data_IF_253678511562
#
_entry.id   IF_253678511562
#
_cell.length_a   1.000
_cell.length_b   1.000
_cell.length_c   1.000
_cell.angle_alpha   90.00
_cell.angle_beta   90.00
_cell.angle_gamma   90.00
#
_symmetry.space_group_name_H-M   'P 1'
#
loop_
_entity.id
_entity.type
_entity.pdbx_description
1 polymer ?
#
# COMPACT_ATOMS: atom_id res chain seq x y z
N UNK A 1 -32.43 -1.05 10.18
CA UNK A 1 -31.73 -0.18 10.60
C UNK A 1 -29.88 -0.30 11.29
N UNK A 2 -30.18 -1.06 12.22
CA UNK A 2 -28.63 -1.43 12.63
C UNK A 2 -27.60 -2.16 11.33
N UNK A 3 -28.11 -2.84 11.14
CA UNK A 3 -27.60 -3.79 9.64
C UNK A 3 -27.11 -3.07 8.92
N UNK A 4 -27.73 -1.48 8.15
CA UNK A 4 -27.12 -0.83 6.93
C UNK A 4 -25.89 -0.29 7.67
N UNK A 5 -25.90 0.67 8.95
CA UNK A 5 -24.98 1.52 9.23
C UNK A 5 -23.82 0.19 9.53
N UNK A 6 -23.75 -0.87 10.05
CA UNK A 6 -22.81 -1.56 10.21
C UNK A 6 -22.00 -2.05 9.39
N UNK A 7 -23.01 -2.21 7.89
CA UNK A 7 -22.38 -2.49 6.47
C UNK A 7 -21.52 -1.16 5.88
N UNK A 8 -22.09 -0.08 6.35
CA UNK A 8 -21.92 1.19 5.73
C UNK A 8 -20.48 1.69 6.18
N UNK A 9 -20.32 1.51 8.13
CA UNK A 9 -19.04 1.61 8.41
C UNK A 9 -17.51 0.30 7.93
N UNK A 10 -18.02 -0.67 7.91
CA UNK A 10 -17.16 -1.61 7.18
C UNK A 10 -16.61 -1.18 5.95
N UNK A 11 -17.63 -0.44 5.05
CA UNK A 11 -16.84 -0.43 3.22
C UNK A 11 -16.33 0.85 3.51
N UNK A 12 -16.55 1.57 4.17
CA UNK A 12 -15.67 2.94 4.28
C UNK A 12 -14.69 3.08 4.87
N UNK A 13 -14.93 2.13 6.02
CA UNK A 13 -13.33 1.03 6.65
C UNK A 13 -12.36 0.58 5.81
N UNK A 14 -12.69 -0.22 5.11
CA UNK A 14 -12.20 -1.00 3.70
C UNK A 14 -11.35 -0.08 2.49
N UNK A 15 -11.96 0.87 2.40
CA UNK A 15 -11.82 2.11 1.25
C UNK A 15 -10.73 2.87 2.07
N UNK A 16 -11.03 3.48 3.09
CA UNK A 16 -9.76 3.98 3.80
C UNK A 16 -8.77 2.96 3.98
N UNK A 17 -8.52 2.37 4.08
CA UNK A 17 -7.59 1.23 4.72
C UNK A 17 -6.89 0.58 2.79
N UNK A 18 -7.49 0.60 1.83
CA UNK A 18 -6.91 0.79 0.74
C UNK A 18 -6.53 1.99 0.25
N UNK A 19 -6.58 3.15 0.35
CA UNK A 19 -5.77 3.91 0.32
C UNK A 19 -5.13 4.32 0.87
N UNK A 20 -4.92 3.97 1.97
CA UNK A 20 -3.50 4.06 3.12
C UNK A 20 -2.30 3.07 2.39
N UNK A 21 -2.59 1.53 2.03
CA UNK A 21 -2.03 0.87 1.60
C UNK A 21 -1.95 1.11 0.44
N UNK A 22 -2.52 1.50 -0.05
CA UNK A 22 -1.55 2.29 -1.74
C UNK A 22 -0.93 3.52 -1.57
N UNK A 23 -0.86 4.61 -0.83
CA UNK A 23 0.02 5.40 -0.10
C UNK A 23 0.92 5.14 0.42
N UNK A 24 1.09 3.74 1.28
CA UNK A 24 2.35 3.10 1.59
C UNK A 24 3.02 2.70 0.58
N UNK A 25 2.37 1.80 -0.57
CA UNK A 25 2.87 1.47 -1.70
C UNK A 25 3.86 2.21 -2.43
N UNK A 26 3.11 3.04 -2.70
CA UNK A 26 3.58 4.47 -3.61
C UNK A 26 4.94 5.11 -3.15
N UNK A 27 4.69 5.12 -1.58
CA UNK A 27 6.08 5.62 -0.58
C UNK A 27 7.49 4.72 -0.37
N UNK A 28 6.73 3.50 -0.42
CA UNK A 28 8.15 2.62 -0.64
C UNK A 28 8.76 2.36 -1.78
N UNK A 29 7.94 2.51 -3.19
CA UNK A 29 8.74 2.76 -4.31
C UNK A 29 9.39 4.13 -4.35
N UNK A 30 8.59 5.14 -3.83
CA UNK A 30 9.45 6.63 -4.02
C UNK A 30 10.76 6.11 -2.99
N UNK A 31 10.72 6.09 -1.99
CA UNK A 31 12.01 5.09 -1.17
C UNK A 31 12.97 4.62 -1.81
N UNK A 32 12.70 3.93 -2.88
CA UNK A 32 13.60 2.90 -3.45
C UNK A 32 14.51 3.38 -4.63
N UNK A 33 13.44 4.42 -5.81
CA UNK A 33 13.54 5.18 -6.18
C UNK A 33 14.51 5.77 -6.21
N UNK A 34 14.31 7.16 -4.79
CA UNK A 34 15.09 8.15 -4.30
C UNK A 34 16.27 7.81 -4.15
N UNK A 35 16.47 6.66 -3.14
CA UNK A 35 17.40 5.54 -2.51
C UNK A 35 18.81 5.89 -4.11
N UNK A 36 18.16 5.02 -5.07
CA UNK A 36 19.15 4.81 -5.72
C UNK A 36 19.76 6.46 -6.60
N UNK A 37 18.77 6.77 -6.91
CA UNK A 37 19.08 8.43 -7.26
C UNK A 37 20.10 8.64 -6.41
N UNK A 38 20.15 9.35 -4.73
CA UNK A 38 21.12 9.31 -4.35
C UNK A 38 22.50 8.56 -4.16
N UNK A 39 22.28 7.79 -4.29
CA UNK A 39 23.62 6.78 -4.37
C UNK A 39 24.20 6.83 -5.80
N UNK A 40 23.63 7.22 -7.10
CA UNK A 40 24.13 7.37 -8.36
C UNK A 40 24.71 8.77 -8.11
N UNK A 41 24.02 9.88 -7.46
CA UNK A 41 24.62 11.01 -7.28
C UNK A 41 25.72 11.30 -6.39
N UNK A 42 25.79 10.78 -5.05
CA UNK A 42 27.13 10.41 -4.42
C UNK A 42 27.94 9.46 -5.29
N UNK A 43 27.65 8.59 -5.97
CA UNK A 43 29.05 7.81 -6.73
C UNK A 43 29.34 9.18 -8.13
N UNK A 44 28.54 10.06 -8.24
CA UNK A 44 28.95 10.73 -9.15
C UNK A 44 29.49 12.43 -8.86
N UNK A 45 29.83 12.28 -7.33
CA UNK A 45 30.25 13.28 -7.02
C UNK A 45 29.79 14.83 -6.81
N UNK A 46 28.27 14.49 -7.56
CA UNK A 46 27.40 15.48 -7.27
C UNK A 46 26.95 15.79 -5.40
N UNK A 47 26.61 15.24 -4.84
CA UNK A 47 26.35 15.19 -3.60
C UNK A 47 27.55 14.68 -3.02
N UNK A 48 27.75 15.36 -1.71
CA UNK A 48 28.72 14.83 -0.82
C UNK A 48 27.90 13.44 -0.27
N UNK A 49 29.20 12.78 0.39
CA UNK A 49 29.28 11.62 1.41
C UNK A 49 28.09 12.35 2.84
N UNK A 50 28.26 13.07 3.59
CA UNK A 50 27.57 13.80 4.04
C UNK A 50 26.47 13.93 3.88
N UNK A 51 25.84 14.47 2.93
CA UNK A 51 24.70 15.15 2.37
C UNK A 51 23.66 13.67 2.12
N UNK A 52 24.31 12.61 1.45
CA UNK A 52 24.00 11.17 1.40
C UNK A 52 23.22 10.44 3.01
N UNK A 53 24.38 10.60 3.62
CA UNK A 53 24.05 10.05 5.01
C UNK A 53 22.89 11.58 5.79
N UNK A 54 22.66 12.26 5.71
CA UNK A 54 21.37 13.35 6.08
C UNK A 54 20.53 12.77 5.66
N UNK A 55 20.56 12.96 4.11
CA UNK A 55 18.78 12.49 3.27
C UNK A 55 18.54 10.60 3.65
N UNK A 56 19.44 10.15 3.68
CA UNK A 56 19.16 8.66 3.99
C UNK A 56 18.64 8.52 5.17
N UNK A 57 19.41 9.44 6.45
CA UNK A 57 19.01 9.38 7.99
C UNK A 57 17.17 10.04 7.89
N UNK A 58 16.55 10.83 7.06
CA UNK A 58 15.45 11.60 6.75
C UNK A 58 14.77 10.43 5.82
N UNK A 59 15.26 9.79 5.26
CA UNK A 59 14.28 9.01 4.59
C UNK A 59 14.17 7.31 5.26
N UNK A 60 14.87 7.14 5.95
CA UNK A 60 14.80 6.19 7.10
C UNK A 60 13.41 6.59 8.55
N UNK A 61 13.74 7.90 8.44
CA UNK A 61 12.84 8.19 9.86
C UNK A 61 11.26 8.19 9.15
N UNK A 62 11.02 9.06 7.97
CA UNK A 62 9.92 8.59 7.41
C UNK A 62 9.44 7.16 6.95
N UNK A 63 10.03 6.44 7.07
CA UNK A 63 9.76 4.84 6.83
C UNK A 63 9.66 4.45 8.31
N UNK A 64 10.07 4.29 9.35
CA UNK A 64 9.22 4.31 10.63
C UNK A 64 8.45 4.67 11.11
N UNK A 65 8.31 6.31 10.42
CA UNK A 65 6.64 6.45 10.96
C UNK A 65 5.49 6.26 10.23
N UNK A 66 5.85 5.71 8.89
CA UNK A 66 5.22 5.18 8.37
C UNK A 66 4.52 3.51 8.56
N UNK A 67 5.49 2.77 9.31
CA UNK A 67 5.45 1.52 9.81
C UNK A 67 4.67 1.44 11.27
N UNK A 68 4.82 2.79 11.77
CA UNK A 68 4.08 2.90 12.90
C UNK A 68 2.34 2.98 12.86
N UNK A 69 2.31 4.24 11.58
CA UNK A 69 0.71 4.47 11.24
C UNK A 69 0.41 2.88 10.70
N UNK A 70 0.89 2.07 9.98
CA UNK A 70 0.35 0.94 9.38
C UNK A 70 -0.17 0.31 10.79
N UNK A 71 0.67 -0.08 11.70
CA UNK A 71 0.89 -0.98 13.18
C UNK A 71 -0.46 -0.01 13.77
N UNK A 72 -1.04 1.27 13.73
CA UNK A 72 -2.31 1.91 14.34
C UNK A 72 -3.46 1.54 13.74
N UNK A 73 -3.07 1.93 12.19
CA UNK A 73 -4.29 1.22 11.03
C UNK A 73 -5.03 0.16 11.30
N UNK A 74 -3.97 -0.96 11.52
CA UNK A 74 -4.05 -2.52 12.27
C UNK A 74 -4.98 -2.66 13.19
N UNK A 75 -4.70 -1.72 14.49
CA UNK A 75 -5.07 -1.93 15.38
C UNK A 75 -6.64 -1.61 15.46
N UNK A 76 -6.99 -0.42 15.06
CA UNK A 76 -8.10 0.07 14.90
C UNK A 76 -9.06 -0.26 13.92
N UNK A 77 -8.85 -1.08 13.08
CA UNK A 77 -9.97 -2.22 12.05
C UNK A 77 -9.95 -3.22 13.43
N UNK A 78 -8.98 -3.85 13.40
CA UNK A 78 -9.13 -5.34 15.03
C UNK A 78 -10.22 -4.64 15.79
N UNK A 79 -9.78 -3.28 16.15
CA UNK A 79 -10.86 -2.78 17.30
C UNK A 79 -12.39 -2.73 17.09
N UNK A 80 -12.69 -2.21 15.59
CA UNK A 80 -13.62 -1.81 14.72
C UNK A 80 -14.39 -3.57 14.34
N UNK A 81 -13.58 -4.86 14.88
CA UNK A 81 -14.40 -6.15 14.15
C UNK A 81 -14.44 -6.41 12.36
N UNK A 82 -13.91 -4.98 12.03
CA UNK A 82 -13.30 -5.35 10.65
C UNK A 82 -12.71 -6.58 10.02
N UNK A 83 -13.68 -7.44 9.75
CA UNK A 83 -12.78 -8.64 9.39
C UNK A 83 -12.86 -8.56 7.61
N UNK A 84 -10.92 -8.89 7.73
CA UNK A 84 -10.95 -8.60 5.92
C UNK A 84 -11.08 -9.26 4.93
N UNK A 85 -12.18 -8.29 4.55
CA UNK A 85 -13.37 -8.48 3.53
C UNK A 85 -13.19 -9.20 2.78
N UNK A 86 -14.41 -9.86 2.22
CA UNK A 86 -14.16 -10.83 0.70
C UNK A 86 -14.26 -9.77 -0.15
N UNK A 87 -13.04 -9.61 -1.53
CA UNK A 87 -13.35 -8.65 -2.30
C UNK A 87 -14.85 -8.40 -3.23
N UNK A 88 -15.64 -7.30 -2.74
CA UNK A 88 -16.44 -6.37 -3.72
C UNK A 88 -16.57 -6.78 -5.01
N UNK A 89 -17.51 -6.86 -5.96
CA UNK A 89 -17.52 -6.97 -7.51
C UNK A 89 -16.93 -5.40 -8.35
N UNK A 90 -17.19 -4.29 -7.54
CA UNK A 90 -16.07 -2.75 -7.68
C UNK A 90 -14.88 -3.50 -7.57
N UNK A 91 -14.39 -3.50 -6.11
CA UNK A 91 -13.03 -4.40 -5.92
C UNK A 91 -11.94 -5.33 -7.20
N UNK A 92 -12.61 -6.15 -7.07
CA UNK A 92 -12.55 -7.08 -8.19
C UNK A 92 -12.40 -6.53 -9.79
N UNK A 93 -12.92 -5.14 -9.95
CA UNK A 93 -13.28 -4.45 -11.22
C UNK A 93 -12.09 -3.68 -11.08
N UNK A 94 -11.75 -3.10 -10.04
CA UNK A 94 -10.77 -2.30 -9.65
C UNK A 94 -9.13 -3.18 -9.75
N UNK A 95 -9.22 -4.12 -9.04
CA UNK A 95 -7.81 -4.74 -9.06
C UNK A 95 -7.14 -5.60 -10.74
N UNK A 96 -8.45 -5.55 -11.77
CA UNK A 96 -8.31 -5.89 -13.04
C UNK A 96 -7.30 -4.98 -13.36
N UNK A 97 -8.25 -3.59 -13.38
CA UNK A 97 -7.75 -2.24 -14.07
C UNK A 97 -6.76 -1.99 -13.45
N UNK A 98 -6.03 -2.19 -12.52
CA UNK A 98 -4.41 -1.37 -11.84
C UNK A 98 -4.03 -3.07 -12.38
N UNK A 99 -3.91 -4.01 -12.61
CA UNK A 99 -3.40 -4.93 -13.01
C UNK A 99 -2.97 -4.45 -14.63
N UNK A 100 -3.77 -4.54 -15.49
CA UNK A 100 -3.38 -4.41 -16.66
C UNK A 100 -2.60 -2.85 -16.86
N UNK A 101 -2.38 -2.06 -15.97
CA UNK A 101 -1.51 -0.99 -16.61
C UNK A 101 -0.18 -1.41 -16.58
N UNK A 102 -0.36 -2.69 -15.96
CA UNK A 102 1.61 -3.03 -15.97
C UNK A 102 2.35 -2.18 -14.73
N UNK A 103 1.72 -1.61 -13.66
CA UNK A 103 2.34 -0.57 -13.12
C UNK A 103 2.93 -1.56 -11.42
N UNK A 104 1.42 -2.45 -10.90
CA UNK A 104 1.32 -3.41 -10.04
C UNK A 104 1.64 -4.61 -10.70
N UNK A 105 2.17 -5.55 -9.35
CA UNK A 105 2.13 -6.58 -9.62
C UNK A 105 1.21 -7.16 -8.70
N UNK A 106 0.71 -8.89 -8.87
CA UNK A 106 -0.36 -9.53 -8.29
C UNK A 106 0.00 -9.25 -6.44
N UNK A 107 1.32 -9.22 -6.28
CA UNK A 107 1.71 -9.45 -4.70
C UNK A 107 1.74 -7.78 -4.30
N UNK A 108 1.62 -6.91 -4.90
CA UNK A 108 1.71 -5.35 -4.92
C UNK A 108 -0.11 -5.10 -4.33
N UNK A 109 -1.04 -5.28 -5.21
CA UNK A 109 -2.15 -5.25 -5.24
C UNK A 109 -2.88 -5.95 -3.76
N UNK A 110 -2.17 -7.33 -3.69
CA UNK A 110 -2.47 -8.20 -2.58
C UNK A 110 -2.31 -7.45 -0.98
N UNK A 111 -1.66 -6.70 -1.40
CA UNK A 111 -1.09 -5.61 -0.15
C UNK A 111 -1.88 -4.42 -0.12
N UNK A 112 -2.29 -3.99 -1.14
CA UNK A 112 -3.01 -3.00 -1.64
C UNK A 112 -4.62 -2.92 -0.89
N UNK A 113 -4.80 -4.15 -0.86
CA UNK A 113 -6.37 -5.01 -1.13
C UNK A 113 -6.45 -5.18 0.14
N UNK A 114 -5.75 -5.83 1.11
CA UNK A 114 -5.79 -6.73 2.31
C UNK A 114 -6.20 -7.97 2.03
N UNK A 115 -5.69 -8.90 1.13
CA UNK A 115 -6.24 -9.84 0.72
C UNK A 115 -4.88 -11.02 0.30
N UNK A 116 -4.96 -12.08 -0.22
CA UNK A 116 -4.35 -13.24 -0.34
C UNK A 116 -3.53 -12.66 -1.50
N UNK A 117 -2.38 -12.94 -2.40
CA UNK A 117 -2.18 -13.19 -3.38
C UNK A 117 -2.97 -13.95 -4.46
N UNK A 118 -3.66 -15.70 -3.92
CA UNK A 118 -4.25 -16.30 -4.43
C UNK A 118 -6.01 -15.62 -4.73
N UNK A 119 -6.08 -14.85 -3.96
CA UNK A 119 -7.73 -14.01 -4.11
C UNK A 119 -7.18 -13.29 -5.51
N UNK A 120 -6.21 -12.64 -5.64
CA UNK A 120 -5.62 -11.50 -6.64
C UNK A 120 -5.93 -12.48 -8.09
N UNK A 121 -4.87 -13.40 -7.77
CA UNK A 121 -5.05 -15.06 -9.16
C UNK A 121 -6.59 -15.09 -9.64
N UNK A 122 -7.08 -15.81 -8.40
CA UNK A 122 -8.89 -15.77 -8.55
C UNK A 122 -9.39 -14.80 -9.50
N UNK A 123 -9.19 -13.13 -9.10
CA UNK A 123 -9.93 -12.52 -9.69
C UNK A 123 -9.37 -12.29 -10.89
N UNK A 124 -8.45 -12.20 -11.42
CA UNK A 124 -7.63 -12.06 -12.65
C UNK A 124 -8.25 -13.10 -13.76
N UNK A 125 -7.88 -14.26 -13.32
CA UNK A 125 -8.90 -15.55 -14.12
C UNK A 125 -10.27 -15.11 -14.83
N UNK A 126 -10.82 -14.85 -14.10
CA UNK A 126 -12.41 -14.39 -14.24
C UNK A 126 -12.46 -13.00 -15.53
N UNK A 127 -10.98 -12.61 -15.72
CA UNK A 127 -11.44 -11.21 -16.56
C UNK A 127 -10.42 -11.59 -17.78
N UNK A 128 -10.24 -12.77 -18.27
CA UNK A 128 -9.47 -13.59 -19.02
C UNK A 128 -10.59 -13.96 -19.78
#
# INVERSE_FOLDING_TARGET
MKNYMHIQRCEYSQASLRSLNTALLELQNFYNAHFNNLNMRCISGEITQQEFFDEQSKLASMMNQIRELETEVARFNESQGVKRGQLTDPERSQIYHYYKTGNYTQNQLSQMFGVSQAAISGVLKKFE
#
